data_IF_381400292668
#
_entry.id   IF_381400292668
#
_cell.length_a   1.000
_cell.length_b   1.000
_cell.length_c   1.000
_cell.angle_alpha   90.00
_cell.angle_beta   90.00
_cell.angle_gamma   90.00
#
_symmetry.space_group_name_H-M   'P 1'
#
loop_
_entity.id
_entity.type
_entity.pdbx_description
1 polymer ?
#
# COMPACT_ATOMS: atom_id res chain seq x y z
N UNK A 1 7.52 2.89 -4.04
CA UNK A 1 6.03 2.56 -3.84
C UNK A 1 6.03 2.53 -5.52
N UNK A 2 5.23 1.11 -6.01
CA UNK A 2 4.96 0.71 -7.32
C UNK A 2 3.42 0.93 -7.59
N UNK A 3 3.09 1.60 -8.50
CA UNK A 3 1.47 1.73 -8.88
C UNK A 3 1.21 0.29 -9.65
N UNK A 4 0.54 0.17 -9.52
CA UNK A 4 -0.77 -0.69 -10.47
C UNK A 4 -2.00 -0.14 -10.53
N UNK A 5 -1.95 0.55 -11.91
CA UNK A 5 -3.26 0.98 -12.21
C UNK A 5 -4.04 0.05 -13.31
N UNK A 6 -5.19 0.21 -13.17
CA UNK A 6 -6.12 -0.11 -14.48
C UNK A 6 -6.33 0.70 -15.31
N UNK A 7 -6.79 0.39 -16.36
CA UNK A 7 -7.00 1.28 -18.10
C UNK A 7 -7.78 2.44 -16.88
N UNK A 8 -9.03 2.18 -16.85
CA UNK A 8 -10.14 3.41 -16.66
C UNK A 8 -9.42 4.17 -15.09
N UNK A 9 -9.33 5.09 -15.02
CA UNK A 9 -9.39 6.42 -14.20
C UNK A 9 -10.99 6.58 -14.04
N UNK A 10 -10.80 6.97 -12.47
CA UNK A 10 -11.62 6.93 -11.83
C UNK A 10 -12.28 5.38 -10.99
N UNK A 11 -12.15 4.73 -10.45
CA UNK A 11 -12.55 3.61 -9.62
C UNK A 11 -12.70 4.22 -8.56
N UNK A 12 -13.58 3.95 -7.61
CA UNK A 12 -13.77 4.65 -6.04
C UNK A 12 -12.96 4.28 -5.32
N UNK A 13 -12.26 2.83 -5.76
CA UNK A 13 -11.45 2.32 -4.40
C UNK A 13 -9.68 2.30 -4.77
N UNK A 14 -9.15 2.65 -3.64
CA UNK A 14 -7.42 1.99 -3.99
C UNK A 14 -7.19 1.05 -2.71
N UNK A 15 -6.50 -0.25 -3.28
CA UNK A 15 -5.77 -0.98 -2.59
C UNK A 15 -4.03 -0.05 -1.96
N UNK A 16 -4.21 -0.03 -0.54
CA UNK A 16 -2.97 0.62 0.22
C UNK A 16 -2.00 -0.70 0.55
N UNK A 17 -1.21 -1.29 -0.16
CA UNK A 17 -0.66 -2.23 -0.02
C UNK A 17 0.78 -2.08 0.59
N UNK A 18 1.49 -2.95 1.86
CA UNK A 18 2.26 -2.93 2.41
C UNK A 18 2.53 -4.70 2.49
N UNK A 19 4.10 -4.82 2.18
CA UNK A 19 4.43 -6.33 1.33
C UNK A 19 4.73 -6.82 2.99
N UNK A 20 4.84 -8.49 3.22
CA UNK A 20 5.35 -8.94 4.40
C UNK A 20 6.75 -9.43 3.71
N UNK A 21 7.31 -9.88 4.91
CA UNK A 21 8.81 -10.37 5.03
C UNK A 21 9.72 -9.96 5.98
N UNK A 22 8.88 -9.81 7.66
CA UNK A 22 9.28 -9.56 8.57
C UNK A 22 10.00 -7.99 9.02
N UNK A 23 9.61 -7.22 8.22
CA UNK A 23 10.45 -6.06 8.31
C UNK A 23 11.50 -6.21 7.61
N UNK A 24 12.25 -7.28 7.64
CA UNK A 24 13.92 -7.53 7.44
C UNK A 24 13.92 -7.79 5.46
N UNK A 25 12.84 -8.02 4.88
CA UNK A 25 12.68 -8.60 3.45
C UNK A 25 11.64 -8.09 2.68
N UNK A 26 11.82 -8.97 1.35
CA UNK A 26 11.12 -8.77 0.20
C UNK A 26 10.85 -6.89 0.07
N UNK A 27 9.97 -6.98 -1.32
CA UNK A 27 9.82 -5.60 -1.91
C UNK A 27 8.19 -5.39 -2.36
N UNK A 28 7.99 -4.06 -2.90
CA UNK A 28 6.90 -4.35 -3.79
C UNK A 28 6.84 -5.72 -4.76
N UNK A 29 7.91 -5.73 -5.54
CA UNK A 29 8.03 -6.66 -6.75
C UNK A 29 7.92 -7.63 -6.47
N UNK A 30 8.16 -8.71 -5.30
CA UNK A 30 8.00 -9.85 -4.66
C UNK A 30 6.40 -10.27 -4.99
N UNK A 31 5.42 -8.91 -4.68
CA UNK A 31 4.58 -9.24 -4.61
C UNK A 31 3.27 -8.89 -6.12
N UNK A 32 4.17 -8.73 -6.99
CA UNK A 32 3.97 -7.88 -8.55
C UNK A 32 2.92 -8.54 -8.92
N UNK A 33 3.16 -10.09 -9.32
CA UNK A 33 2.06 -10.87 -10.04
C UNK A 33 0.99 -11.18 -9.57
N UNK A 34 0.91 -11.20 -8.10
CA UNK A 34 -0.71 -10.80 -7.35
C UNK A 34 -1.70 -9.93 -7.30
N UNK A 35 -0.85 -9.17 -7.05
CA UNK A 35 -1.07 -7.24 -6.97
C UNK A 35 -1.50 -6.62 -8.35
N UNK A 36 -0.97 -7.43 -9.79
CA UNK A 36 -1.79 -7.10 -11.02
C UNK A 36 -2.88 -7.94 -11.21
N UNK A 37 -2.94 -8.99 -10.88
CA UNK A 37 -3.91 -9.64 -11.06
C UNK A 37 -5.36 -8.94 -9.79
N UNK A 38 -4.86 -8.80 -8.83
CA UNK A 38 -5.72 -7.87 -8.12
C UNK A 38 -6.21 -6.56 -8.28
N UNK A 39 -5.39 -5.83 -9.38
CA UNK A 39 -5.58 -4.69 -9.57
C UNK A 39 -6.71 -4.55 -10.64
N UNK A 40 -6.37 -5.61 -11.68
CA UNK A 40 -8.01 -6.23 -12.79
C UNK A 40 -9.01 -6.74 -12.48
N UNK A 41 -8.81 -7.89 -11.56
CA UNK A 41 -10.36 -8.65 -10.89
C UNK A 41 -11.20 -7.67 -10.01
N UNK A 42 -10.44 -6.55 -9.22
CA UNK A 42 -10.98 -5.96 -8.48
C UNK A 42 -11.55 -4.63 -8.62
N UNK A 43 -11.14 -4.20 -10.17
CA UNK A 43 -10.93 -2.91 -11.10
C UNK A 43 -10.76 -1.98 -9.60
N UNK A 44 -10.02 -2.09 -9.28
CA UNK A 44 -9.16 -0.92 -8.37
C UNK A 44 -7.68 -0.49 -8.63
N UNK A 45 -7.13 0.94 -8.34
CA UNK A 45 -5.74 0.89 -8.52
C UNK A 45 -5.04 0.51 -6.96
N UNK A 46 -4.15 -0.12 -6.92
CA UNK A 46 -3.23 -0.91 -6.08
C UNK A 46 -1.74 -0.18 -5.63
N UNK A 47 -1.46 0.82 -4.61
CA UNK A 47 -0.22 1.08 -4.54
C UNK A 47 -0.01 0.44 -3.49
N UNK A 48 1.61 -0.33 -4.34
CA UNK A 48 2.17 -0.93 -2.89
C UNK A 48 3.45 -0.29 -2.66
N UNK A 49 4.07 -0.27 -1.21
CA UNK A 49 4.43 0.72 -0.34
C UNK A 49 6.01 0.21 -0.35
N UNK A 50 6.94 0.68 -1.11
CA UNK A 50 8.32 0.48 -0.16
C UNK A 50 8.80 1.36 0.64
N UNK A 51 8.84 0.44 2.04
CA UNK A 51 8.97 0.83 3.38
C UNK A 51 10.24 0.50 3.96
N UNK A 52 11.05 1.55 4.67
CA UNK A 52 12.22 0.91 5.53
C UNK A 52 12.87 -0.28 6.36
N UNK A 53 13.31 -1.55 6.00
CA UNK A 53 13.48 -2.89 6.52
C UNK A 53 15.03 -2.09 7.54
N UNK A 54 14.68 -3.21 8.50
CA UNK A 54 16.12 -3.77 9.45
C UNK A 54 16.70 -4.32 9.04
N UNK A 55 18.73 -3.89 8.99
CA UNK A 55 18.82 -3.77 10.65
C UNK A 55 18.34 -1.99 10.41
N UNK A 56 18.79 -1.52 9.72
CA UNK A 56 18.75 0.00 9.46
C UNK A 56 17.95 0.52 9.70
N UNK A 57 16.82 0.31 9.58
CA UNK A 57 15.05 0.97 9.74
C UNK A 57 14.78 0.03 10.65
N UNK A 58 14.59 -0.46 11.45
CA UNK A 58 13.93 -1.57 12.78
C UNK A 58 12.61 -0.65 12.84
N UNK A 59 11.66 -1.68 13.52
CA UNK A 59 10.11 -0.93 13.83
C UNK A 59 10.50 -0.56 15.00
N UNK A 60 10.08 0.51 15.27
CA UNK A 60 8.52 1.41 14.40
C UNK A 60 9.29 1.96 13.22
N UNK A 61 10.08 2.68 12.85
CA UNK A 61 10.63 3.28 11.22
C UNK A 61 9.95 2.88 9.88
N UNK A 62 9.26 1.55 9.95
CA UNK A 62 8.14 1.29 8.38
C UNK A 62 6.77 1.81 8.87
N UNK A 63 6.09 2.64 9.98
CA UNK A 63 5.06 3.17 10.53
C UNK A 63 5.31 4.13 9.59
N UNK A 64 6.23 4.56 9.08
CA UNK A 64 6.42 5.87 7.76
C UNK A 64 5.47 5.45 6.49
N UNK A 65 4.32 4.54 6.54
CA UNK A 65 4.28 3.93 5.16
C UNK A 65 2.80 5.10 5.49
N UNK A 66 2.44 5.59 6.86
CA UNK A 66 1.40 6.82 6.91
C UNK A 66 1.49 7.85 6.07
N UNK A 67 3.03 8.65 5.63
CA UNK A 67 3.41 9.73 4.92
C UNK A 67 2.86 9.26 3.25
N UNK A 68 2.96 7.73 3.39
CA UNK A 68 2.66 7.38 1.53
C UNK A 68 1.01 7.32 1.98
N UNK A 69 0.33 7.04 2.87
CA UNK A 69 -0.96 7.30 2.69
C UNK A 69 -1.89 8.65 2.95
N UNK A 70 -0.80 9.55 3.36
CA UNK A 70 -1.73 11.15 3.36
C UNK A 70 -1.27 11.38 1.87
N UNK A 71 -0.21 10.82 0.66
CA UNK A 71 0.08 10.95 -0.84
C UNK A 71 -1.26 10.57 -1.06
N UNK A 72 -1.40 9.48 -0.64
CA UNK A 72 -2.55 8.51 -1.83
C UNK A 72 -3.39 9.15 -1.70
N UNK A 73 -3.98 10.11 -0.57
CA UNK A 73 -5.70 11.09 -0.24
C UNK A 73 -4.99 12.35 -0.98
N UNK A 74 -3.84 12.62 -0.89
CA UNK A 74 -3.98 14.06 -1.56
C UNK A 74 -3.68 13.98 -3.07
N UNK A 75 -3.41 12.79 -4.08
CA UNK A 75 -2.93 12.56 -5.21
C UNK A 75 -4.11 11.39 -5.87
N UNK A 76 -5.50 11.99 -5.23
CA UNK A 76 -6.10 10.39 -6.41
C UNK A 76 -6.50 10.69 -7.67
N UNK A 77 -6.53 11.39 -8.36
CA UNK A 77 -6.57 11.55 -10.17
C UNK A 77 -5.06 10.89 -10.48
N UNK A 78 -4.06 11.16 -9.68
CA UNK A 78 -2.69 10.39 -10.30
C UNK A 78 -2.71 9.57 -10.34
N UNK A 79 -3.34 9.03 -9.13
CA UNK A 79 -3.07 7.55 -8.97
C UNK A 79 -4.39 6.95 -9.23
N UNK A 80 -5.38 7.56 -10.44
CA UNK A 80 -6.38 6.58 -11.15
C UNK A 80 -7.54 6.05 -10.50
N UNK A 81 -7.91 6.78 -9.30
CA UNK A 81 -8.75 6.59 -8.50
C UNK A 81 -10.08 7.60 -7.86
N UNK A 82 -11.10 7.46 -7.29
CA UNK A 82 -11.72 8.94 -7.07
C UNK A 82 -12.12 9.64 -5.60
N UNK A 83 -11.04 9.07 -4.73
CA UNK A 83 -10.92 9.20 -3.59
C UNK A 83 -12.18 8.98 -2.58
N UNK A 84 -12.94 7.82 -2.75
CA UNK A 84 -13.76 7.42 -1.97
C UNK A 84 -13.63 6.50 -0.91
N UNK A 85 -12.79 5.39 -1.18
CA UNK A 85 -12.60 5.28 0.16
C UNK A 85 -10.66 4.24 0.02
N UNK A 86 -9.92 4.07 0.86
CA UNK A 86 -8.48 3.65 0.53
C UNK A 86 -8.92 2.55 1.80
N UNK A 87 -8.28 1.04 1.10
CA UNK A 87 -8.10 -0.01 2.05
C UNK A 87 -6.58 -0.27 2.69
N UNK A 88 -6.21 -0.21 3.32
CA UNK A 88 -5.05 -0.76 3.99
C UNK A 88 -5.02 -2.18 3.92
N UNK A 89 -4.04 -2.61 3.31
CA UNK A 89 -3.83 -4.02 3.19
C UNK A 89 -2.35 -4.72 3.59
N UNK A 90 -2.05 -5.82 4.06
CA UNK A 90 -0.66 -6.36 4.13
C UNK A 90 -0.85 -7.59 4.91
N UNK A 91 0.25 -8.57 4.65
CA UNK A 91 0.36 -9.87 5.25
C UNK A 91 1.45 -9.83 6.19
N UNK A 92 1.33 -11.13 6.82
CA UNK A 92 2.17 -11.62 7.75
C UNK A 92 2.84 -10.50 8.89
N UNK A 93 3.97 -9.90 9.05
CA UNK A 93 4.56 -8.82 9.64
C UNK A 93 3.69 -7.80 9.34
N UNK A 94 3.55 -7.26 7.83
CA UNK A 94 2.97 -6.20 7.53
C UNK A 94 1.34 -6.38 8.06
N UNK A 95 0.44 -7.48 7.97
CA UNK A 95 -0.64 -6.59 9.00
C UNK A 95 -0.74 -6.11 10.30
N UNK A 96 0.62 -6.37 11.04
CA UNK A 96 0.84 -5.81 12.45
C UNK A 96 1.17 -3.92 11.70
N UNK A 97 1.89 -3.68 10.86
CA UNK A 97 2.11 -2.53 10.27
C UNK A 97 0.67 -2.09 9.90
N UNK A 98 0.31 -2.40 9.33
CA UNK A 98 -1.51 -2.10 8.50
C UNK A 98 -2.00 -1.21 10.12
N UNK A 99 -2.15 -2.29 11.26
CA UNK A 99 -3.03 -1.75 12.03
C UNK A 99 -2.22 -1.21 12.66
N UNK A 100 -0.69 -1.15 12.70
CA UNK A 100 -0.37 0.19 13.53
C UNK A 100 -0.72 1.38 13.07
N UNK A 101 -0.62 1.72 12.04
CA UNK A 101 -0.54 3.17 10.87
C UNK A 101 -2.34 3.45 11.15
N UNK A 102 -3.36 2.07 11.02
CA UNK A 102 -4.57 2.68 11.26
C UNK A 102 -5.22 3.01 12.41
N UNK A 103 -4.74 2.43 12.92
CA UNK A 103 -4.68 3.14 14.89
C UNK A 103 -4.11 4.84 15.35
N UNK A 104 -3.43 5.14 14.10
CA UNK A 104 -3.14 7.02 14.26
C UNK A 104 -4.23 7.53 13.32
N UNK A 105 -4.99 7.23 12.21
CA UNK A 105 -5.96 7.88 11.69
C UNK A 105 -7.01 7.48 12.22
N UNK A 106 -7.64 7.27 13.57
CA UNK A 106 -8.73 6.90 14.23
C UNK A 106 -8.88 8.28 15.75
#
# INVERSE_FOLDING_TARGET
MVLFPVLNFHYPYLLHHCHGGGYVAASPKSHDTYLRVWAELLSCSIVSVEYSLAPENSFPRPTEVLYTHVYIISNAAQLGWSGEKVFMIGDSASGNLVISVISKLV
#
